data_IF_125142080772
#
_entry.id   IF_125142080772
#
_cell.length_a   1.000
_cell.length_b   1.000
_cell.length_c   1.000
_cell.angle_alpha   90.00
_cell.angle_beta   90.00
_cell.angle_gamma   90.00
#
_symmetry.space_group_name_H-M   'P 1'
#
loop_
_entity.id
_entity.type
_entity.pdbx_description
1 polymer ?
#
# COMPACT_ATOMS: atom_id res chain seq x y z
N UNK A 1 -11.01 12.91 8.91
CA UNK A 1 -12.53 12.41 8.45
C UNK A 1 -13.46 13.10 9.13
N UNK A 2 -13.71 13.74 9.77
CA UNK A 2 -15.21 14.80 10.22
C UNK A 2 -15.52 15.65 9.35
N UNK A 3 -13.79 16.44 9.32
CA UNK A 3 -14.47 17.82 8.13
C UNK A 3 -14.96 17.32 6.61
N UNK A 4 -14.61 16.06 6.42
CA UNK A 4 -15.45 15.64 4.62
C UNK A 4 -16.90 15.05 5.34
N UNK A 5 -17.32 14.57 6.18
CA UNK A 5 -18.57 14.64 6.65
C UNK A 5 -19.49 15.80 6.90
N UNK A 6 -18.01 16.98 7.64
CA UNK A 6 -19.14 18.23 7.40
C UNK A 6 -19.12 18.70 6.61
N UNK A 7 -18.30 18.94 5.63
CA UNK A 7 -18.74 19.10 4.13
C UNK A 7 -19.43 18.11 3.15
N UNK A 8 -20.52 16.85 3.70
CA UNK A 8 -21.54 16.30 3.23
C UNK A 8 -21.22 15.19 2.44
N UNK A 9 -19.63 14.81 2.50
CA UNK A 9 -19.34 13.30 2.31
C UNK A 9 -20.24 12.14 3.16
N UNK A 10 -20.49 11.51 2.91
CA UNK A 10 -21.52 10.12 2.77
C UNK A 10 -21.12 8.49 2.55
N UNK A 11 -20.14 8.53 1.58
CA UNK A 11 -19.07 7.66 1.02
C UNK A 11 -17.75 8.16 0.98
N UNK A 12 -17.14 7.46 1.55
CA UNK A 12 -15.82 7.77 1.74
C UNK A 12 -14.59 6.34 1.99
N UNK A 13 -14.20 6.05 0.86
CA UNK A 13 -13.11 5.18 0.91
C UNK A 13 -11.50 5.44 1.57
N UNK A 14 -11.52 5.05 2.57
CA UNK A 14 -10.25 5.38 3.48
C UNK A 14 -8.96 3.85 3.01
N UNK A 15 -8.07 4.31 2.10
CA UNK A 15 -7.30 3.54 2.33
C UNK A 15 -6.06 2.92 3.04
N UNK A 16 -6.00 1.76 3.87
CA UNK A 16 -5.20 1.21 4.66
C UNK A 16 -3.87 1.38 3.86
N UNK A 17 -2.61 1.15 4.65
CA UNK A 17 -1.36 1.24 4.16
C UNK A 17 -1.19 -0.23 3.60
N UNK A 18 -0.60 0.61 2.56
CA UNK A 18 0.12 -1.25 1.35
C UNK A 18 1.26 -2.05 2.32
N UNK A 19 1.78 -2.94 1.39
CA UNK A 19 3.24 -3.72 1.85
C UNK A 19 3.94 -2.96 2.55
N UNK A 20 4.65 -2.33 2.76
CA UNK A 20 5.65 -0.95 2.90
C UNK A 20 6.87 -1.73 2.84
N UNK A 21 7.16 -2.71 3.44
CA UNK A 21 8.17 -3.63 3.17
C UNK A 21 8.40 -4.28 2.43
N UNK A 22 7.61 -3.87 1.06
CA UNK A 22 7.17 -4.26 -0.54
C UNK A 22 7.78 -3.49 -1.11
N UNK A 23 7.60 -1.83 -0.32
CA UNK A 23 7.96 -1.08 -2.24
C UNK A 23 9.06 -0.82 -2.50
N UNK A 24 9.07 -0.56 -3.80
CA UNK A 24 10.72 -0.50 -4.39
C UNK A 24 11.50 0.05 -3.63
N UNK A 25 11.49 1.51 -3.06
CA UNK A 25 12.32 2.21 -2.36
C UNK A 25 12.89 1.69 -1.24
N UNK A 26 11.84 0.87 -0.48
CA UNK A 26 12.52 -0.06 0.87
C UNK A 26 13.35 -0.97 0.64
N UNK A 27 13.03 -1.77 -1.27
CA UNK A 27 13.65 -2.77 -1.50
C UNK A 27 15.16 -2.50 -1.78
N UNK A 28 14.80 -1.26 -2.50
CA UNK A 28 16.25 -0.80 -2.86
C UNK A 28 16.97 -0.76 -2.23
N UNK A 29 17.11 -0.14 -0.98
CA UNK A 29 17.67 0.26 -0.10
C UNK A 29 18.22 -0.71 0.81
N UNK A 30 17.30 -1.54 1.47
CA UNK A 30 17.26 -2.62 2.72
C UNK A 30 17.64 -4.12 2.29
N UNK A 31 17.11 -4.44 0.35
CA UNK A 31 16.63 -5.70 0.75
C UNK A 31 18.10 -6.17 -0.32
N UNK A 32 18.80 -7.16 0.28
CA UNK A 32 19.97 -7.66 -0.73
C UNK A 32 19.35 -9.11 -1.44
N UNK A 33 17.95 -9.81 -1.31
CA UNK A 33 17.47 -10.99 -1.90
C UNK A 33 16.48 -10.34 -2.75
N UNK A 34 16.23 -9.13 -2.40
CA UNK A 34 14.54 -8.95 -3.15
C UNK A 34 13.14 -8.73 -2.11
N UNK A 35 13.60 -9.87 -1.13
CA UNK A 35 12.72 -10.44 -0.13
C UNK A 35 12.17 -8.75 0.47
N UNK A 36 10.80 -8.43 1.02
CA UNK A 36 10.24 -7.41 1.88
C UNK A 36 11.02 -7.27 2.94
N UNK A 37 11.53 -6.08 3.34
CA UNK A 37 11.82 -5.51 4.83
C UNK A 37 10.76 -6.22 5.86
N UNK A 38 11.90 -6.74 6.50
CA UNK A 38 10.02 -7.06 7.99
C UNK A 38 10.00 -6.09 8.62
N UNK A 39 10.95 -5.19 9.35
CA UNK A 39 11.03 -3.94 10.18
C UNK A 39 9.68 -3.12 9.53
N UNK A 40 10.37 -2.62 8.05
CA UNK A 40 9.27 -1.67 7.55
C UNK A 40 7.69 -2.38 7.26
N UNK A 41 7.68 -3.69 7.24
CA UNK A 41 6.61 -4.49 7.27
C UNK A 41 5.34 -4.71 8.58
N UNK A 42 6.20 -4.31 9.53
CA UNK A 42 5.61 -3.93 11.07
C UNK A 42 4.76 -2.72 10.85
N UNK A 43 4.94 -1.86 9.91
CA UNK A 43 3.71 -0.27 10.11
C UNK A 43 2.64 -0.89 9.74
N UNK A 44 1.98 -0.90 8.65
CA UNK A 44 1.04 -1.88 8.43
C UNK A 44 0.52 -2.77 9.13
N UNK A 45 1.03 -3.95 9.85
CA UNK A 45 0.55 -4.29 10.34
C UNK A 45 -0.01 -3.69 11.95
N UNK A 46 0.63 -2.82 12.38
CA UNK A 46 0.17 -2.43 13.19
C UNK A 46 -1.15 -1.15 13.48
N UNK A 47 -0.75 -0.40 11.69
CA UNK A 47 -1.59 0.90 11.68
C UNK A 47 -2.93 -0.04 11.16
N UNK A 48 -3.18 -1.29 10.12
CA UNK A 48 -4.10 -0.95 9.58
C UNK A 48 -5.68 -1.48 10.42
N UNK A 49 -5.21 -2.03 11.43
CA UNK A 49 -6.36 -2.84 12.68
C UNK A 49 -6.77 -1.48 13.19
N UNK A 50 -6.16 -0.79 13.88
CA UNK A 50 -6.50 0.55 14.19
C UNK A 50 -7.05 1.91 13.71
N UNK A 51 -6.84 1.39 12.65
CA UNK A 51 -7.42 2.50 11.43
C UNK A 51 -8.95 1.68 11.40
N UNK A 52 -9.28 0.20 10.64
CA UNK A 52 -10.40 -0.49 10.63
C UNK A 52 -11.26 -0.11 12.44
N UNK A 53 -10.36 0.12 13.50
CA UNK A 53 -11.30 0.46 14.58
C UNK A 53 -11.73 1.64 14.47
N UNK A 54 -10.69 2.99 14.10
CA UNK A 54 -11.68 4.31 14.14
C UNK A 54 -12.35 4.35 13.23
N UNK A 55 -12.13 3.61 12.37
CA UNK A 55 -13.97 3.49 10.83
C UNK A 55 -15.29 3.41 11.74
N UNK A 56 -14.79 1.76 12.41
CA UNK A 56 -16.00 1.64 13.05
C UNK A 56 -16.79 2.59 14.24
N UNK A 57 -15.47 2.98 15.18
CA UNK A 57 -15.96 4.13 16.05
C UNK A 57 -17.19 5.32 15.21
N UNK A 58 -15.91 5.67 14.09
CA UNK A 58 -16.55 7.03 13.57
C UNK A 58 -18.25 6.59 13.22
N UNK A 59 -18.34 5.50 12.02
CA UNK A 59 -19.49 5.31 12.10
C UNK A 59 -20.63 4.99 12.77
N UNK A 60 -20.10 4.86 13.82
CA UNK A 60 -21.46 4.55 15.07
C UNK A 60 -21.33 5.90 15.67
N UNK A 61 -20.56 6.60 16.06
CA UNK A 61 -20.62 8.17 16.05
C UNK A 61 -21.45 8.86 15.38
N UNK A 62 -21.74 8.54 13.95
CA UNK A 62 -22.56 9.51 12.85
C UNK A 62 -23.98 8.54 12.54
N UNK A 63 -23.89 7.16 13.12
CA UNK A 63 -25.34 6.60 13.18
C UNK A 63 -25.26 5.73 11.80
N UNK A 64 -24.25 5.92 10.72
CA UNK A 64 -24.23 5.76 9.57
C UNK A 64 -22.66 4.79 8.99
N UNK A 65 -22.92 4.08 7.71
CA UNK A 65 -21.64 3.49 7.12
C UNK A 65 -21.06 4.24 6.24
N UNK A 66 -20.32 5.65 6.65
CA UNK A 66 -19.93 6.61 5.66
C UNK A 66 -18.50 6.22 5.13
N UNK A 67 -17.63 5.86 6.11
CA UNK A 67 -16.09 5.73 6.02
C UNK A 67 -15.90 4.32 5.72
N UNK A 68 -15.74 3.74 4.58
CA UNK A 68 -15.38 2.29 4.55
C UNK A 68 -13.40 1.98 4.41
N UNK A 69 -13.04 1.18 5.25
CA UNK A 69 -11.57 1.29 5.18
C UNK A 69 -11.20 -0.04 4.18
N UNK A 70 -10.44 0.61 3.05
CA UNK A 70 -9.80 -0.26 1.92
C UNK A 70 -8.30 -1.26 2.05
N UNK A 71 -8.37 -2.05 2.27
CA UNK A 71 -7.45 -3.51 2.31
C UNK A 71 -6.41 -3.34 1.07
N UNK A 72 -5.50 -2.01 1.05
CA UNK A 72 -4.83 -1.80 0.00
C UNK A 72 -3.63 -2.76 0.22
N UNK A 73 -3.27 -3.44 1.60
CA UNK A 73 -2.46 -4.68 2.01
C UNK A 73 -2.71 -5.89 1.42
N UNK A 74 -3.55 -6.19 1.28
CA UNK A 74 -3.86 -7.29 0.44
C UNK A 74 -4.29 -7.36 -1.10
N UNK A 75 -4.38 -6.27 -1.13
CA UNK A 75 -4.91 -6.01 -2.51
C UNK A 75 -2.83 -6.33 -3.45
N UNK A 76 -2.19 -5.16 -3.01
CA UNK A 76 -0.89 -5.20 -2.97
C UNK A 76 0.04 -6.57 -3.30
N UNK A 77 -0.45 -7.27 -2.14
CA UNK A 77 0.50 -8.33 -1.65
C UNK A 77 -0.61 -9.54 -2.79
N UNK A 78 -1.31 -9.48 -3.12
CA UNK A 78 -2.30 -10.20 -4.09
C UNK A 78 -1.37 -10.23 -5.55
N UNK A 79 -1.29 -9.09 -5.56
CA UNK A 79 -0.48 -8.32 -7.47
C UNK A 79 0.90 -9.02 -7.30
N UNK A 80 1.90 -9.10 -6.04
CA UNK A 80 2.85 -9.24 -5.88
C UNK A 80 3.27 -10.90 -5.94
N UNK A 81 2.23 -11.95 -5.34
CA UNK A 81 2.19 -12.71 -5.01
C UNK A 81 2.29 -13.56 -5.82
N UNK A 82 0.85 -13.21 -7.17
CA UNK A 82 0.42 -14.14 -8.12
C UNK A 82 0.41 -12.87 -9.65
N UNK A 83 1.28 -12.42 -10.05
CA UNK A 83 1.53 -11.34 -10.91
C UNK A 83 0.78 -11.55 -12.06
N UNK A 84 -0.03 -13.34 -12.80
CA UNK A 84 -0.38 -13.82 -13.73
C UNK A 84 -1.51 -13.60 -13.23
N UNK A 85 -2.46 -13.78 -12.51
CA UNK A 85 -3.57 -13.13 -12.31
C UNK A 85 -4.19 -11.78 -12.45
N UNK A 86 -3.09 -11.54 -12.47
CA UNK A 86 -3.51 -9.86 -12.73
C UNK A 86 -2.91 -9.01 -13.97
N UNK A 87 -2.34 -10.09 -14.83
CA UNK A 87 -2.19 -9.71 -16.54
C UNK A 87 -0.33 -10.06 -16.46
N UNK A 88 -0.48 -10.27 -17.71
CA UNK A 88 1.02 -10.49 -17.87
C UNK A 88 2.20 -9.29 -18.02
N UNK A 89 3.11 -9.28 -16.69
CA UNK A 89 3.88 -8.67 -16.71
C UNK A 89 4.88 -7.82 -17.34
N UNK A 90 5.00 -8.14 -18.76
CA UNK A 90 6.38 -7.82 -19.35
C UNK A 90 5.83 -6.38 -19.90
N UNK A 91 4.47 -5.76 -19.95
CA UNK A 91 4.47 -4.90 -20.58
C UNK A 91 4.18 -3.95 -18.88
N UNK A 92 5.29 -3.18 -18.16
CA UNK A 92 5.43 -2.54 -17.59
C UNK A 92 4.82 -3.12 -15.77
N UNK A 93 5.54 -3.63 -15.43
CA UNK A 93 5.41 -3.98 -14.08
C UNK A 93 6.27 -2.51 -13.15
N UNK A 94 5.37 -2.16 -11.95
CA UNK A 94 5.83 -1.17 -11.22
C UNK A 94 7.21 -0.99 -10.71
N UNK A 95 8.28 -2.00 -11.13
CA UNK A 95 9.35 -2.16 -10.90
C UNK A 95 9.80 -1.35 -11.88
N UNK A 96 9.55 -1.21 -13.16
CA UNK A 96 10.01 -0.51 -14.40
C UNK A 96 9.85 0.75 -14.50
N UNK A 97 8.23 0.74 -14.12
CA UNK A 97 8.43 2.49 -13.53
C UNK A 97 9.68 3.13 -12.70
N UNK A 98 9.40 2.79 -11.68
CA UNK A 98 10.07 2.90 -10.39
C UNK A 98 11.69 2.77 -11.01
N UNK A 99 12.27 1.73 -11.58
CA UNK A 99 13.67 1.77 -12.44
C UNK A 99 13.89 2.64 -13.29
N UNK A 100 12.95 3.61 -14.29
CA UNK A 100 13.03 4.00 -15.08
C UNK A 100 13.23 5.68 -14.20
N UNK A 101 12.55 6.02 -13.44
CA UNK A 101 13.09 6.81 -12.13
C UNK A 101 14.54 6.59 -11.55
N UNK A 102 14.82 5.67 -11.39
CA UNK A 102 15.96 5.69 -10.34
C UNK A 102 17.25 5.96 -11.91
N UNK A 103 16.96 5.28 -12.79
CA UNK A 103 17.73 5.39 -13.93
C UNK A 103 18.06 6.84 -14.10
N UNK A 104 17.15 7.70 -14.40
CA UNK A 104 16.78 9.33 -14.34
C UNK A 104 17.74 9.49 -13.42
N UNK A 105 17.98 9.61 -12.53
CA UNK A 105 18.35 9.98 -10.84
C UNK A 105 19.45 9.56 -10.39
N UNK A 106 20.52 8.73 -11.49
CA UNK A 106 21.32 7.89 -11.38
C UNK A 106 21.74 7.58 -9.83
N UNK A 107 20.17 6.88 -9.30
CA UNK A 107 20.29 6.16 -8.23
C UNK A 107 20.46 4.73 -8.46
N UNK A 108 21.00 4.01 -7.36
CA UNK A 108 21.53 2.44 -7.36
C UNK A 108 20.36 1.84 -7.57
N UNK A 109 20.05 1.02 -9.12
CA UNK A 109 18.86 0.10 -9.29
C UNK A 109 19.08 -1.44 -8.91
N UNK A 110 19.72 -2.11 -7.69
CA UNK A 110 19.57 -3.01 -6.96
C UNK A 110 18.82 -3.70 -6.85
N UNK A 111 18.43 -4.41 -8.21
CA UNK A 111 17.78 -5.73 -8.57
C UNK A 111 18.82 -6.66 -9.31
N UNK A 112 20.01 -6.74 -9.03
CA UNK A 112 20.17 -7.97 -10.00
C UNK A 112 20.51 -9.26 -9.44
N UNK A 113 19.64 -10.00 -10.35
CA UNK A 113 19.27 -11.19 -10.09
C UNK A 113 19.95 -12.34 -9.67
#
# INVERSE_FOLDING_TARGET
>A
MQRLYDLGSRQVLVTGVGPLGCVPAILATRSRTGACDLEMQRVPDMYNPQLVQLMSELNSHYGADVFVAVNAFKMHMDFISDPAAYGNQREKTQSDCMRSVYRRLNLPTHVTP
#
